data_IF_207622640753
#
_entry.id   IF_207622640753
#
_cell.length_a   1.000
_cell.length_b   1.000
_cell.length_c   1.000
_cell.angle_alpha   90.00
_cell.angle_beta   90.00
_cell.angle_gamma   90.00
#
_symmetry.space_group_name_H-M   'P 1'
#
loop_
_entity.id
_entity.type
_entity.pdbx_description
1 polymer ?
2 non-polymer ?
3 non-polymer ?
4 non-polymer ?
5 water ?
#
# COMPACT_ATOMS: atom_id res chain seq x y z
N UNK A 2 11.30 22.59 -5.99
CA UNK A 2 10.37 21.59 -5.44
C UNK A 2 10.24 20.33 -6.29
N UNK A 3 10.97 19.29 -5.90
CA UNK A 3 10.85 17.99 -6.55
C UNK A 3 9.83 17.11 -5.82
N UNK A 4 9.22 16.19 -6.56
CA UNK A 4 8.44 15.10 -5.98
C UNK A 4 9.33 14.30 -5.04
N UNK A 5 8.80 13.90 -3.88
CA UNK A 5 9.59 13.12 -2.92
C UNK A 5 8.87 11.89 -2.36
N UNK A 6 9.63 10.82 -2.11
CA UNK A 6 9.11 9.59 -1.53
C UNK A 6 9.78 9.27 -0.17
N UNK A 7 8.97 8.93 0.83
CA UNK A 7 9.48 8.68 2.18
C UNK A 7 9.03 7.33 2.77
N UNK A 8 9.99 6.56 3.27
CA UNK A 8 9.72 5.29 3.95
C UNK A 8 10.11 5.40 5.43
N UNK A 9 9.14 5.37 6.34
CA UNK A 9 9.46 5.52 7.77
C UNK A 9 8.27 5.44 8.71
N UNK A 10 8.56 5.33 10.01
CA UNK A 10 7.54 5.27 11.06
C UNK A 10 7.36 6.57 11.85
N UNK A 11 7.81 7.70 11.31
CA UNK A 11 7.74 8.97 12.06
C UNK A 11 6.31 9.48 12.23
N UNK A 12 6.07 10.21 13.32
CA UNK A 12 4.78 10.89 13.57
C UNK A 12 4.25 11.58 12.31
N UNK A 13 5.08 12.39 11.65
CA UNK A 13 4.65 13.14 10.48
C UNK A 13 4.28 12.26 9.25
N UNK A 14 5.14 11.31 8.91
CA UNK A 14 4.85 10.40 7.79
C UNK A 14 3.66 9.46 8.08
N UNK A 15 3.59 9.00 9.32
CA UNK A 15 2.49 8.19 9.82
C UNK A 15 1.17 8.95 9.68
N UNK A 16 1.21 10.24 10.01
CA UNK A 16 0.06 11.11 9.93
C UNK A 16 -0.44 11.24 8.49
N UNK A 17 0.49 11.49 7.57
CA UNK A 17 0.17 11.56 6.16
C UNK A 17 -0.58 10.29 5.67
N UNK A 18 -0.07 9.13 6.05
CA UNK A 18 -0.65 7.84 5.65
C UNK A 18 -2.05 7.66 6.25
N UNK A 19 -2.25 8.01 7.52
CA UNK A 19 -3.58 7.88 8.14
C UNK A 19 -4.60 8.84 7.48
N UNK A 20 -4.16 10.04 7.14
CA UNK A 20 -5.04 11.04 6.56
C UNK A 20 -5.56 10.60 5.21
N UNK A 21 -4.67 10.06 4.37
CA UNK A 21 -5.08 9.49 3.08
C UNK A 21 -6.09 8.34 3.26
N UNK A 22 -5.79 7.40 4.15
CA UNK A 22 -6.67 6.24 4.37
C UNK A 22 -8.04 6.62 4.97
N UNK A 23 -8.05 7.60 5.87
CA UNK A 23 -9.31 8.07 6.46
C UNK A 23 -10.21 8.70 5.38
N UNK A 24 -9.60 9.46 4.49
CA UNK A 24 -10.39 10.15 3.46
C UNK A 24 -10.97 9.18 2.45
N UNK A 25 -10.15 8.21 2.01
CA UNK A 25 -10.53 7.27 0.94
C UNK A 25 -11.37 6.06 1.39
N UNK A 26 -10.85 5.29 2.34
CA UNK A 26 -11.53 4.06 2.78
C UNK A 26 -12.73 4.34 3.70
N UNK A 27 -12.53 5.17 4.74
CA UNK A 27 -13.58 5.42 5.72
C UNK A 27 -14.67 6.38 5.20
N UNK A 28 -14.28 7.56 4.73
CA UNK A 28 -15.27 8.58 4.36
C UNK A 28 -15.85 8.41 2.96
N UNK A 29 -14.99 8.22 1.97
CA UNK A 29 -15.42 8.13 0.59
C UNK A 29 -16.12 6.80 0.29
N UNK A 30 -15.63 5.71 0.87
CA UNK A 30 -16.12 4.38 0.53
C UNK A 30 -16.91 3.67 1.64
N UNK A 31 -17.03 4.33 2.79
CA UNK A 31 -17.91 3.84 3.84
C UNK A 31 -17.48 2.61 4.63
N UNK A 32 -16.18 2.29 4.60
CA UNK A 32 -15.71 1.21 5.45
C UNK A 32 -15.60 1.68 6.91
N UNK A 33 -15.96 0.77 7.81
CA UNK A 33 -15.89 1.01 9.25
C UNK A 33 -14.45 1.33 9.70
N UNK A 34 -14.29 2.38 10.53
CA UNK A 34 -12.97 2.84 10.92
C UNK A 34 -12.20 1.83 11.77
N UNK A 35 -12.91 1.04 12.57
CA UNK A 35 -12.29 -0.02 13.35
C UNK A 35 -11.96 -1.24 12.49
N UNK A 36 -12.41 -1.24 11.24
CA UNK A 36 -11.97 -2.23 10.25
C UNK A 36 -10.70 -1.71 9.51
N UNK A 37 -10.74 -0.46 9.02
CA UNK A 37 -9.60 0.11 8.31
C UNK A 37 -8.33 0.18 9.17
N UNK A 38 -8.47 0.72 10.39
CA UNK A 38 -7.35 0.87 11.29
C UNK A 38 -7.32 -0.30 12.27
N UNK A 39 -6.19 -1.00 12.30
CA UNK A 39 -6.15 -2.32 12.94
C UNK A 39 -4.97 -2.47 13.87
N UNK A 40 -4.85 -3.67 14.44
CA UNK A 40 -3.82 -3.97 15.42
C UNK A 40 -2.37 -3.81 14.89
N UNK A 41 -2.17 -3.88 13.57
CA UNK A 41 -0.82 -3.62 13.01
C UNK A 41 -0.42 -2.13 12.98
N UNK A 42 -1.38 -1.24 13.19
CA UNK A 42 -1.04 0.19 13.17
C UNK A 42 -0.48 0.65 14.51
N UNK A 43 0.81 0.40 14.71
CA UNK A 43 1.53 0.81 15.92
C UNK A 43 2.57 1.89 15.57
N UNK A 44 3.26 2.40 16.59
CA UNK A 44 4.33 3.40 16.44
C UNK A 44 5.52 2.87 15.64
N UNK A 45 5.62 1.54 15.60
CA UNK A 45 6.76 0.86 14.99
C UNK A 45 6.50 0.49 13.53
N UNK A 46 5.25 0.64 13.07
CA UNK A 46 4.90 0.28 11.69
C UNK A 46 5.40 1.32 10.69
N UNK A 47 6.03 0.86 9.60
CA UNK A 47 6.55 1.77 8.57
C UNK A 47 5.59 1.96 7.41
N UNK A 48 5.47 3.19 6.91
CA UNK A 48 4.59 3.47 5.77
C UNK A 48 5.36 4.10 4.63
N UNK A 49 4.92 3.87 3.39
CA UNK A 49 5.51 4.51 2.22
C UNK A 49 4.58 5.64 1.74
N UNK A 50 5.10 6.87 1.65
CA UNK A 50 4.29 8.01 1.19
C UNK A 50 4.98 8.83 0.08
N UNK A 51 4.23 9.11 -1.00
CA UNK A 51 4.71 9.98 -2.09
C UNK A 51 4.15 11.41 -1.98
N UNK A 52 5.05 12.39 -1.93
CA UNK A 52 4.71 13.81 -1.78
C UNK A 52 5.01 14.63 -3.06
N UNK A 53 4.06 15.44 -3.51
CA UNK A 53 4.37 16.38 -4.59
C UNK A 53 5.08 17.58 -3.98
N UNK A 54 4.56 18.03 -2.84
CA UNK A 54 5.20 19.04 -2.04
C UNK A 54 5.22 18.53 -0.62
N UNK A 55 5.95 19.21 0.27
CA UNK A 55 6.09 18.82 1.67
C UNK A 55 4.77 18.88 2.43
N UNK A 56 3.84 19.69 1.93
CA UNK A 56 2.50 19.75 2.53
C UNK A 56 1.43 19.02 1.70
N UNK A 57 1.86 18.16 0.78
CA UNK A 57 0.93 17.51 -0.13
C UNK A 57 1.23 16.02 -0.42
N UNK A 58 0.92 15.14 0.56
CA UNK A 58 1.02 13.71 0.27
C UNK A 58 -0.11 13.30 -0.68
N UNK A 59 0.15 12.43 -1.67
CA UNK A 59 -0.90 12.06 -2.64
C UNK A 59 -1.17 10.55 -2.81
N UNK A 60 -0.21 9.71 -2.46
CA UNK A 60 -0.44 8.27 -2.54
C UNK A 60 0.38 7.55 -1.45
N UNK A 61 -0.10 6.38 -1.01
CA UNK A 61 0.51 5.68 0.13
C UNK A 61 0.32 4.16 0.09
N UNK A 62 1.22 3.45 0.76
CA UNK A 62 1.02 2.02 1.05
C UNK A 62 1.66 1.63 2.41
N UNK A 63 1.20 0.53 2.99
CA UNK A 63 1.71 0.08 4.29
C UNK A 63 2.68 -1.09 4.12
N UNK A 64 3.84 -1.01 4.77
CA UNK A 64 4.81 -2.11 4.69
C UNK A 64 4.51 -3.21 5.73
N UNK A 65 4.24 -4.41 5.23
CA UNK A 65 3.85 -5.57 6.07
C UNK A 65 4.74 -6.81 5.80
N UNK A 66 5.95 -6.83 6.38
CA UNK A 66 6.86 -7.99 6.23
C UNK A 66 6.21 -9.29 6.70
N UNK A 67 6.44 -10.38 5.95
CA UNK A 67 5.96 -11.71 6.33
C UNK A 67 7.17 -12.64 6.54
N UNK A 68 6.93 -13.89 6.92
CA UNK A 68 8.00 -14.88 7.04
C UNK A 68 8.62 -15.24 5.69
N UNK A 69 9.82 -15.82 5.73
CA UNK A 69 10.47 -16.40 4.56
C UNK A 69 10.77 -15.40 3.43
N UNK A 70 11.09 -14.17 3.81
CA UNK A 70 11.56 -13.14 2.85
C UNK A 70 10.48 -12.68 1.87
N UNK A 71 9.23 -12.79 2.28
CA UNK A 71 8.10 -12.25 1.52
C UNK A 71 7.63 -10.92 2.13
N UNK A 72 7.60 -9.87 1.30
CA UNK A 72 7.07 -8.57 1.71
C UNK A 72 5.65 -8.36 1.18
N UNK A 73 4.72 -8.10 2.08
CA UNK A 73 3.36 -7.74 1.64
C UNK A 73 3.19 -6.22 1.66
N UNK A 74 2.67 -5.67 0.56
CA UNK A 74 2.35 -4.25 0.48
C UNK A 74 0.83 -4.07 0.67
N UNK A 75 0.41 -3.35 1.71
CA UNK A 75 -1.01 -3.16 1.98
C UNK A 75 -1.52 -1.72 2.17
N UNK A 76 -2.79 -1.62 2.56
CA UNK A 76 -3.51 -0.33 2.70
C UNK A 76 -3.13 0.71 1.62
N UNK A 77 -3.32 0.27 0.37
CA UNK A 77 -2.92 1.01 -0.84
C UNK A 77 -4.00 2.00 -1.31
N UNK A 78 -3.64 3.28 -1.46
CA UNK A 78 -4.63 4.27 -1.90
C UNK A 78 -4.03 5.61 -2.38
N UNK A 79 -4.83 6.35 -3.14
CA UNK A 79 -4.37 7.59 -3.77
C UNK A 79 -5.40 8.69 -3.60
N UNK A 80 -4.95 9.91 -3.27
CA UNK A 80 -5.83 11.07 -3.15
C UNK A 80 -6.67 11.21 -4.42
N UNK A 81 -7.97 11.50 -4.25
CA UNK A 81 -8.93 11.45 -5.34
C UNK A 81 -8.57 12.30 -6.56
N UNK A 82 -8.16 13.54 -6.34
CA UNK A 82 -7.87 14.41 -7.47
C UNK A 82 -6.66 13.95 -8.31
N UNK A 83 -5.86 13.02 -7.77
CA UNK A 83 -4.61 12.65 -8.42
C UNK A 83 -4.60 11.21 -8.97
N UNK A 84 -5.76 10.57 -8.96
CA UNK A 84 -5.87 9.20 -9.46
C UNK A 84 -5.72 9.17 -10.98
N UNK A 85 -5.16 8.08 -11.50
CA UNK A 85 -5.08 7.84 -12.92
C UNK A 85 -3.94 8.54 -13.65
N UNK A 86 -2.88 8.89 -12.92
CA UNK A 86 -1.73 9.53 -13.53
C UNK A 86 -0.44 8.74 -13.28
N UNK A 87 -0.57 7.48 -12.85
CA UNK A 87 0.57 6.63 -12.60
C UNK A 87 1.35 6.80 -11.29
N UNK A 88 0.86 7.63 -10.37
CA UNK A 88 1.58 7.83 -9.11
C UNK A 88 1.66 6.56 -8.23
N UNK A 89 0.54 5.86 -8.09
CA UNK A 89 0.56 4.60 -7.35
C UNK A 89 1.60 3.63 -7.90
N UNK A 90 1.69 3.56 -9.22
CA UNK A 90 2.63 2.65 -9.90
C UNK A 90 4.08 3.05 -9.62
N UNK A 91 4.34 4.36 -9.60
CA UNK A 91 5.64 4.92 -9.25
C UNK A 91 6.03 4.58 -7.80
N UNK A 92 5.10 4.72 -6.88
CA UNK A 92 5.33 4.37 -5.47
C UNK A 92 5.69 2.89 -5.31
N UNK A 93 4.91 2.02 -5.94
CA UNK A 93 5.13 0.58 -5.85
C UNK A 93 6.49 0.16 -6.40
N UNK A 94 6.85 0.69 -7.58
CA UNK A 94 8.17 0.44 -8.16
C UNK A 94 9.28 0.85 -7.18
N UNK A 95 9.09 1.96 -6.46
CA UNK A 95 10.08 2.33 -5.44
C UNK A 95 10.06 1.43 -4.19
N UNK A 96 8.88 1.00 -3.77
CA UNK A 96 8.78 0.11 -2.60
C UNK A 96 9.40 -1.28 -2.83
N UNK A 97 9.26 -1.80 -4.05
CA UNK A 97 9.95 -3.06 -4.42
C UNK A 97 11.46 -2.95 -4.26
N UNK A 98 12.04 -1.87 -4.75
CA UNK A 98 13.49 -1.63 -4.64
C UNK A 98 13.93 -1.48 -3.16
N UNK A 99 13.13 -0.77 -2.37
CA UNK A 99 13.37 -0.65 -0.92
C UNK A 99 13.37 -2.03 -0.23
N UNK A 100 12.43 -2.89 -0.58
CA UNK A 100 12.35 -4.24 -0.01
C UNK A 100 13.51 -5.17 -0.39
N UNK A 101 13.90 -5.18 -1.67
CA UNK A 101 15.04 -5.99 -2.10
C UNK A 101 16.31 -5.57 -1.39
N UNK A 102 16.44 -4.27 -1.10
CA UNK A 102 17.60 -3.76 -0.39
C UNK A 102 17.68 -4.35 1.03
N UNK A 103 16.53 -4.76 1.55
CA UNK A 103 16.48 -5.31 2.91
C UNK A 103 16.34 -6.85 2.92
N UNK A 104 16.62 -7.49 1.79
CA UNK A 104 16.70 -8.94 1.72
C UNK A 104 15.41 -9.69 1.49
N UNK A 105 14.34 -9.01 1.08
CA UNK A 105 13.12 -9.71 0.70
C UNK A 105 13.22 -10.08 -0.77
N UNK A 106 12.72 -11.26 -1.14
CA UNK A 106 12.83 -11.73 -2.54
C UNK A 106 11.50 -11.80 -3.29
N UNK A 107 10.39 -11.66 -2.58
CA UNK A 107 9.09 -11.74 -3.21
C UNK A 107 8.13 -10.67 -2.73
N UNK A 108 7.39 -10.09 -3.67
CA UNK A 108 6.32 -9.17 -3.34
C UNK A 108 5.02 -9.94 -3.20
N UNK A 109 4.12 -9.42 -2.37
CA UNK A 109 2.84 -10.07 -2.11
C UNK A 109 1.72 -9.02 -2.02
N UNK A 110 0.62 -9.29 -2.72
CA UNK A 110 -0.53 -8.39 -2.73
C UNK A 110 -1.82 -9.16 -2.46
N UNK A 111 -2.68 -8.65 -1.58
CA UNK A 111 -4.05 -9.19 -1.47
C UNK A 111 -5.01 -8.16 -2.07
N UNK A 112 -5.17 -8.18 -3.39
CA UNK A 112 -5.90 -7.11 -4.06
C UNK A 112 -7.37 -7.38 -4.32
N UNK A 113 -8.10 -6.30 -4.61
CA UNK A 113 -9.50 -6.41 -5.00
C UNK A 113 -9.53 -7.03 -6.38
N UNK A 114 -10.54 -7.84 -6.66
CA UNK A 114 -10.60 -8.52 -7.96
C UNK A 114 -10.46 -7.55 -9.14
N UNK A 115 -11.11 -6.39 -9.02
CA UNK A 115 -11.08 -5.37 -10.07
C UNK A 115 -9.69 -4.83 -10.42
N UNK A 116 -8.71 -5.06 -9.56
CA UNK A 116 -7.36 -4.56 -9.81
C UNK A 116 -6.41 -5.62 -10.41
N UNK A 117 -6.94 -6.80 -10.72
CA UNK A 117 -6.08 -7.90 -11.17
C UNK A 117 -5.14 -7.47 -12.32
N UNK A 118 -5.72 -6.90 -13.37
CA UNK A 118 -4.95 -6.56 -14.58
C UNK A 118 -3.84 -5.56 -14.31
N UNK A 119 -4.17 -4.53 -13.53
CA UNK A 119 -3.19 -3.55 -13.08
C UNK A 119 -1.95 -4.23 -12.51
N UNK A 120 -2.15 -5.14 -11.55
CA UNK A 120 -1.01 -5.81 -10.92
C UNK A 120 -0.27 -6.77 -11.87
N UNK A 121 -1.00 -7.37 -12.82
CA UNK A 121 -0.39 -8.19 -13.85
C UNK A 121 0.58 -7.38 -14.73
N UNK A 122 0.18 -6.15 -15.10
CA UNK A 122 1.09 -5.28 -15.84
C UNK A 122 2.36 -4.97 -15.06
N UNK A 123 2.25 -4.95 -13.73
CA UNK A 123 3.42 -4.72 -12.88
C UNK A 123 4.21 -6.00 -12.61
N UNK A 124 3.73 -7.13 -13.16
CA UNK A 124 4.46 -8.39 -13.05
C UNK A 124 4.00 -9.39 -12.00
N UNK A 125 2.87 -9.13 -11.34
CA UNK A 125 2.30 -10.10 -10.38
C UNK A 125 1.43 -11.16 -11.08
N UNK A 126 1.25 -12.32 -10.44
CA UNK A 126 0.32 -13.35 -10.92
C UNK A 126 -0.56 -13.92 -9.77
N UNK A 127 -1.80 -14.29 -10.09
CA UNK A 127 -2.68 -14.92 -9.10
C UNK A 127 -2.12 -16.26 -8.65
N UNK A 128 -2.04 -16.48 -7.33
CA UNK A 128 -1.66 -17.81 -6.81
C UNK A 128 -2.79 -18.47 -6.03
N UNK A 129 -3.84 -17.71 -5.74
CA UNK A 129 -4.99 -18.24 -5.02
C UNK A 129 -6.22 -17.33 -5.17
N UNK A 130 -7.40 -17.94 -5.18
CA UNK A 130 -8.65 -17.19 -5.28
C UNK A 130 -9.16 -17.11 -6.70
N UNK A 131 -10.22 -16.33 -6.92
CA UNK A 131 -10.92 -15.40 -6.00
C UNK A 131 -11.65 -16.04 -4.82
N UNK A 132 -11.78 -15.29 -3.72
CA UNK A 132 -12.55 -15.69 -2.56
C UNK A 132 -13.56 -14.61 -2.15
N UNK A 133 -13.45 -14.11 -0.92
CA UNK A 133 -14.37 -13.12 -0.35
C UNK A 133 -14.07 -12.83 1.12
N UNK A 134 -13.92 -11.55 1.46
CA UNK A 134 -13.68 -11.13 2.85
C UNK A 134 -14.15 -9.70 3.08
N UNK A 135 -14.69 -9.43 4.27
CA UNK A 135 -15.29 -8.14 4.56
C UNK A 135 -16.46 -7.82 3.61
N UNK A 136 -16.82 -8.81 2.77
CA UNK A 136 -17.98 -8.69 1.89
C UNK A 136 -17.75 -8.66 0.38
N UNK A 137 -16.48 -8.67 -0.05
CA UNK A 137 -16.15 -8.50 -1.46
C UNK A 137 -14.94 -9.35 -1.92
N UNK A 138 -14.84 -9.61 -3.25
CA UNK A 138 -13.85 -10.54 -3.84
C UNK A 138 -12.38 -10.07 -3.81
N UNK A 139 -11.50 -10.99 -3.39
CA UNK A 139 -10.08 -10.74 -3.29
C UNK A 139 -9.29 -11.82 -4.04
N UNK A 140 -8.09 -11.47 -4.52
CA UNK A 140 -7.18 -12.45 -5.10
C UNK A 140 -5.80 -12.33 -4.49
N UNK A 141 -5.16 -13.47 -4.26
CA UNK A 141 -3.81 -13.51 -3.70
C UNK A 141 -2.79 -13.52 -4.85
N UNK A 142 -1.87 -12.54 -4.85
CA UNK A 142 -0.92 -12.37 -5.95
C UNK A 142 0.54 -12.34 -5.49
N UNK A 143 1.44 -12.91 -6.29
CA UNK A 143 2.86 -12.87 -5.98
C UNK A 143 3.72 -12.42 -7.16
N UNK A 144 4.92 -11.97 -6.86
CA UNK A 144 5.89 -11.56 -7.87
C UNK A 144 7.30 -11.82 -7.34
N UNK A 145 8.16 -12.35 -8.20
CA UNK A 145 9.58 -12.46 -7.85
C UNK A 145 10.24 -11.09 -8.00
N UNK A 146 10.96 -10.67 -6.96
CA UNK A 146 11.66 -9.37 -7.01
C UNK A 146 13.11 -9.52 -7.48
N UNK A 147 13.49 -8.69 -8.45
CA UNK A 147 14.84 -8.75 -9.01
C UNK A 147 15.45 -7.36 -9.15
X LIG B 1 -5.88 -21.10 -7.46
X LIG B 1 -4.79 -21.49 -7.87
X LIG B 1 -6.33 -21.41 -6.36
X LIG C 1 -3.49 5.61 -8.74
X LIG C 1 -2.43 6.25 -8.67
X LIG C 1 -4.47 5.99 -9.38
X LIG D 1 6.14 -13.25 -11.17
X LIG D 1 7.23 -13.64 -10.74
X LIG D 1 5.05 -13.78 -10.95
X LIG E 1 11.99 10.54 -4.25
X LIG E 1 12.43 10.12 -5.33
X LIG E 1 12.55 10.40 -3.16
X LIG F 1 -9.09 -2.09 4.14
X LIG F 1 -8.24 -1.27 3.37
X LIG F 1 -10.15 -2.76 3.27
X LIG F 1 -10.63 -3.92 3.94
X LIG F 1 -9.58 -3.16 1.90
X LIG F 1 -10.46 -2.79 0.87
X LIG G 1 6.31 -18.60 -1.93
X LIG G 1 6.78 -19.39 -3.12
X LIG G 1 5.96 -17.19 -2.37
X LIG G 1 5.17 -19.47 -1.45
X LIG G 1 7.38 -17.96 -1.07
#
# INVERSE_FOLDING_TARGET
SNAMKIIFSASPANRAAAYALRQAVFVEERGISADVEFDVKDTDQCEYAVLYLQPDLPITTLRLEPQADHVMRFGRVCTRKAYRGHGWGRQLLTAAEEWATQRGFTHGEIHGELTAQRFYELCGYRVTAGPYDEDGAPVVIMHKQLL
FMT C O1 O2
FMT C O1 O2
FMT C O1 O2
FMT C O1 O2
GOL C1 O1 C2 O2 C3 O3
PO4 P O1 O2 O3 O4
#
